data_IF_033303389447
#
_entry.id   IF_033303389447
#
_cell.length_a   1.000
_cell.length_b   1.000
_cell.length_c   1.000
_cell.angle_alpha   90.00
_cell.angle_beta   90.00
_cell.angle_gamma   90.00
#
_symmetry.space_group_name_H-M   'P 1'
#
loop_
_entity.id
_entity.type
_entity.pdbx_description
1 polymer ?
#
# COMPACT_ATOMS: atom_id res chain seq x y z
N UNK A 1 -46.87 47.77 31.33
CA UNK A 1 -47.95 47.80 30.60
C UNK A 1 -47.39 46.24 29.73
N UNK A 2 -48.15 45.30 30.06
CA UNK A 2 -47.92 44.16 29.47
C UNK A 2 -48.69 44.36 28.64
N UNK A 3 -48.01 43.95 27.10
CA UNK A 3 -48.93 43.70 25.55
C UNK A 3 -49.05 42.47 25.78
N UNK A 4 -50.63 41.88 25.74
CA UNK A 4 -50.84 40.57 25.29
C UNK A 4 -51.23 39.69 24.23
N UNK A 5 -49.91 38.63 23.58
CA UNK A 5 -50.13 38.02 22.90
C UNK A 5 -50.97 36.55 23.05
N UNK A 6 -51.79 36.16 22.27
CA UNK A 6 -52.66 34.93 22.88
C UNK A 6 -51.76 33.70 22.89
N UNK A 7 -51.65 33.68 24.43
CA UNK A 7 -51.09 32.61 24.77
C UNK A 7 -51.66 31.97 25.96
N UNK A 8 -52.54 30.97 26.10
CA UNK A 8 -53.24 30.54 27.79
C UNK A 8 -52.01 29.45 28.18
N UNK A 9 -51.84 30.01 29.63
CA UNK A 9 -51.35 28.92 30.17
C UNK A 9 -52.01 27.43 30.37
N UNK A 10 -51.65 26.77 29.95
CA UNK A 10 -52.36 25.29 30.03
C UNK A 10 -51.78 24.77 31.60
N UNK A 11 -52.29 24.19 32.59
CA UNK A 11 -52.24 23.98 33.68
C UNK A 11 -50.49 22.68 33.81
N UNK A 12 -49.40 23.16 34.24
CA UNK A 12 -48.65 22.46 34.37
C UNK A 12 -48.49 21.45 35.81
N UNK A 13 -47.87 20.38 35.30
CA UNK A 13 -47.32 19.67 36.51
C UNK A 13 -47.26 20.47 37.85
N UNK A 14 -47.34 20.69 39.16
CA UNK A 14 -46.82 21.31 40.20
C UNK A 14 -45.44 22.34 40.37
N UNK A 15 -44.47 21.52 39.59
CA UNK A 15 -42.79 22.17 39.52
C UNK A 15 -42.75 22.31 38.01
N UNK A 16 -43.58 22.47 37.11
CA UNK A 16 -43.01 22.66 35.20
C UNK A 16 -43.34 23.67 35.45
N UNK A 17 -42.20 24.17 34.39
CA UNK A 17 -42.38 26.22 33.94
C UNK A 17 -42.68 25.87 32.61
N UNK A 18 -43.90 26.08 32.25
CA UNK A 18 -44.53 26.12 30.54
C UNK A 18 -44.37 27.30 30.46
N UNK A 19 -43.98 28.07 28.86
CA UNK A 19 -43.63 29.09 28.38
C UNK A 19 -44.51 28.85 27.09
N UNK A 20 -44.99 29.94 26.42
CA UNK A 20 -45.38 29.96 25.25
C UNK A 20 -44.56 31.32 24.19
N UNK A 21 -43.84 30.95 24.62
CA UNK A 21 -42.65 31.44 23.67
C UNK A 21 -41.31 31.04 23.38
N UNK A 22 -40.25 32.36 23.04
CA UNK A 22 -39.07 31.67 23.30
C UNK A 22 -38.50 31.34 24.84
N UNK A 23 -37.88 31.13 25.23
CA UNK A 23 -36.74 31.11 26.59
C UNK A 23 -35.87 31.66 26.63
N UNK A 24 -35.31 33.21 26.76
CA UNK A 24 -34.14 33.75 27.34
C UNK A 24 -34.03 33.93 28.05
N UNK A 25 -32.31 34.06 28.34
CA UNK A 25 -31.71 34.19 29.45
C UNK A 25 -30.44 35.29 29.15
N UNK A 26 -30.71 36.66 29.28
CA UNK A 26 -30.14 37.87 28.95
C UNK A 26 -29.12 37.89 30.33
N UNK A 27 -27.64 38.43 30.11
CA UNK A 27 -26.97 39.68 31.30
C UNK A 27 -26.84 40.95 30.31
N UNK A 28 -27.99 41.33 31.07
CA UNK A 28 -28.04 43.39 30.11
C UNK A 28 -28.87 42.83 28.94
N UNK A 29 -28.18 43.61 28.09
CA UNK A 29 -28.50 43.50 26.46
C UNK A 29 -28.49 42.38 25.60
N UNK A 30 -27.25 41.00 26.42
CA UNK A 30 -26.51 39.96 25.38
C UNK A 30 -27.78 39.01 25.82
N UNK A 31 -27.88 38.24 25.13
CA UNK A 31 -28.53 36.67 24.95
C UNK A 31 -27.26 36.12 25.35
N UNK A 32 -27.42 35.03 26.51
CA UNK A 32 -26.86 33.92 27.21
C UNK A 32 -27.80 32.61 26.62
N UNK A 33 -28.49 32.46 26.77
CA UNK A 33 -29.49 31.13 26.35
C UNK A 33 -30.23 31.38 26.03
N UNK A 34 -31.07 30.91 24.47
CA UNK A 34 -32.07 30.84 24.01
C UNK A 34 -32.50 29.60 23.66
N UNK A 35 -34.00 29.19 24.10
CA UNK A 35 -34.77 28.64 23.54
C UNK A 35 -35.76 29.09 22.27
N UNK A 36 -35.71 28.28 21.09
CA UNK A 36 -36.87 29.58 19.96
C UNK A 36 -37.47 28.82 19.60
N UNK A 37 -38.94 29.08 20.03
CA UNK A 37 -40.38 28.53 19.75
C UNK A 37 -40.26 28.06 18.23
N UNK A 38 -39.97 28.46 17.64
CA UNK A 38 -40.41 28.48 16.32
C UNK A 38 -39.50 27.74 15.77
N UNK A 39 -38.44 27.73 15.94
CA UNK A 39 -37.37 26.69 15.22
C UNK A 39 -36.87 25.58 16.14
N UNK A 40 -37.25 25.65 17.16
CA UNK A 40 -37.07 24.53 18.36
C UNK A 40 -35.22 24.88 18.63
N UNK A 41 -34.85 25.41 18.52
CA UNK A 41 -33.33 25.37 18.28
C UNK A 41 -33.10 26.36 19.75
N UNK A 42 -32.00 25.66 19.99
CA UNK A 42 -31.10 26.09 21.67
C UNK A 42 -29.86 26.85 20.97
N UNK A 43 -29.75 27.75 21.95
CA UNK A 43 -28.26 28.55 21.17
C UNK A 43 -27.48 29.09 23.09
N UNK A 44 -26.32 28.65 23.28
CA UNK A 44 -25.43 29.57 24.26
C UNK A 44 -24.40 30.09 24.01
N UNK A 45 -24.00 31.57 24.45
CA UNK A 45 -23.45 32.86 24.09
C UNK A 45 -22.84 32.71 25.12
N UNK A 46 -21.22 32.99 24.90
CA UNK A 46 -20.11 33.45 25.72
C UNK A 46 -20.41 34.99 26.31
N UNK A 47 -19.95 35.67 26.83
CA UNK A 47 -19.98 36.83 27.85
C UNK A 47 -19.62 38.12 26.44
N UNK A 48 -19.06 37.62 25.02
CA UNK A 48 -18.89 38.41 24.46
C UNK A 48 -20.35 37.96 23.12
N UNK A 49 -21.00 37.53 23.47
CA UNK A 49 -22.08 36.84 22.83
C UNK A 49 -21.72 36.15 21.23
N UNK A 50 -20.70 35.41 21.18
CA UNK A 50 -20.55 34.31 20.08
C UNK A 50 -21.05 33.38 20.53
N UNK A 51 -21.53 32.33 20.03
CA UNK A 51 -21.99 31.13 19.90
C UNK A 51 -20.92 29.95 20.41
N UNK A 52 -21.14 29.39 21.38
CA UNK A 52 -20.84 27.84 22.25
C UNK A 52 -21.38 26.99 22.06
N UNK A 53 -22.14 27.01 21.94
CA UNK A 53 -23.32 25.69 21.64
C UNK A 53 -24.19 26.42 20.84
N UNK A 54 -24.68 25.24 19.51
CA UNK A 54 -26.13 25.83 18.78
C UNK A 54 -26.53 24.28 18.25
N UNK A 55 -28.17 24.23 18.68
CA UNK A 55 -28.62 22.98 18.24
C UNK A 55 -29.65 23.55 17.50
N UNK A 56 -29.57 23.65 16.00
CA UNK A 56 -30.78 24.05 15.21
C UNK A 56 -31.82 22.58 14.34
N UNK A 57 -32.91 22.83 14.41
CA UNK A 57 -34.23 21.86 14.25
C UNK A 57 -34.52 22.19 12.90
N UNK A 58 -34.36 23.49 11.97
CA UNK A 58 -34.78 23.30 10.70
C UNK A 58 -33.60 23.54 9.85
N UNK A 59 -32.40 22.14 9.98
CA UNK A 59 -31.47 21.32 8.94
C UNK A 59 -30.63 20.84 9.69
N UNK A 60 -30.67 20.20 11.39
CA UNK A 60 -30.48 19.45 11.64
C UNK A 60 -28.85 19.52 12.03
N UNK A 61 -28.29 20.69 12.05
CA UNK A 61 -26.55 20.87 12.49
C UNK A 61 -26.23 21.15 13.95
N UNK A 62 -25.98 20.22 14.70
CA UNK A 62 -25.13 20.48 16.11
C UNK A 62 -23.95 21.04 15.79
N UNK A 63 -23.17 22.58 16.07
CA UNK A 63 -22.23 23.38 15.94
C UNK A 63 -22.03 23.81 17.34
N UNK A 64 -20.48 23.18 17.07
CA UNK A 64 -19.45 23.16 18.54
C UNK A 64 -18.41 24.24 17.82
N UNK A 65 -18.62 25.34 18.64
CA UNK A 65 -17.84 26.65 18.07
C UNK A 65 -18.23 27.70 17.08
N UNK A 66 -17.30 29.01 16.87
CA UNK A 66 -17.59 30.08 15.87
C UNK A 66 -16.96 31.44 16.18
N UNK A 67 -16.39 31.73 15.72
CA UNK A 67 -15.52 33.04 15.67
C UNK A 67 -15.32 34.04 14.73
N UNK A 68 -15.72 35.51 14.43
CA UNK A 68 -14.97 36.14 13.03
C UNK A 68 -13.81 36.74 13.42
N UNK A 69 -13.15 36.67 14.68
CA UNK A 69 -11.77 37.79 14.92
C UNK A 69 -10.96 36.62 15.53
N UNK A 70 -9.56 37.18 15.43
CA UNK A 70 -8.70 36.94 15.66
C UNK A 70 -7.64 36.02 16.75
N UNK A 71 -8.56 36.07 17.70
CA UNK A 71 -8.48 35.37 19.03
C UNK A 71 -8.26 33.39 18.43
N UNK A 72 -7.10 32.66 18.88
CA UNK A 72 -6.59 31.52 18.22
C UNK A 72 -7.10 30.49 19.47
N UNK A 73 -8.00 30.94 20.67
CA UNK A 73 -8.03 29.88 21.53
C UNK A 73 -10.16 29.77 21.46
N UNK A 74 -11.00 29.90 20.11
CA UNK A 74 -12.50 29.48 20.59
C UNK A 74 -12.07 28.24 19.74
N UNK A 75 -11.70 26.77 20.48
CA UNK A 75 -12.07 25.68 19.75
C UNK A 75 -13.12 25.56 20.46
N UNK A 76 -13.42 24.10 19.83
CA UNK A 76 -15.22 23.55 20.23
C UNK A 76 -14.61 22.09 20.20
N UNK A 77 -14.16 21.71 20.78
CA UNK A 77 -13.95 20.39 21.31
C UNK A 77 -15.08 19.26 21.62
N UNK A 78 -15.45 17.88 21.08
CA UNK A 78 -16.42 17.22 21.30
C UNK A 78 -15.37 16.23 21.97
N UNK A 79 -15.37 16.11 23.49
CA UNK A 79 -14.87 15.27 24.47
C UNK A 79 -16.28 14.70 24.87
N UNK A 80 -15.86 12.86 24.92
CA UNK A 80 -16.63 11.79 25.97
C UNK A 80 -15.45 10.98 26.49
N UNK A 81 -15.67 10.91 28.13
CA UNK A 81 -15.29 9.90 28.58
C UNK A 81 -16.18 8.81 29.43
N UNK A 82 -15.12 7.32 29.87
CA UNK A 82 -15.61 6.45 30.09
C UNK A 82 -15.98 7.21 31.66
N UNK A 83 -17.44 6.39 32.24
CA UNK A 83 -18.00 6.81 32.88
C UNK A 83 -17.23 7.10 34.85
N UNK A 84 -16.27 6.85 34.72
CA UNK A 84 -15.33 7.09 36.36
C UNK A 84 -13.81 7.28 35.86
N UNK A 85 -13.91 8.68 34.80
CA UNK A 85 -12.93 9.23 34.92
C UNK A 85 -12.96 10.68 36.14
N UNK A 86 -11.68 10.74 36.60
CA UNK A 86 -11.39 11.37 37.72
C UNK A 86 -11.26 12.98 37.81
N UNK A 87 -11.05 13.46 36.39
CA UNK A 87 -10.74 14.53 35.82
C UNK A 87 -11.28 14.88 34.91
N UNK A 88 -12.60 15.42 34.31
CA UNK A 88 -12.81 15.96 32.95
C UNK A 88 -12.22 17.08 32.19
N UNK A 89 -11.07 17.72 32.67
CA UNK A 89 -10.02 18.64 31.99
C UNK A 89 -9.09 17.90 31.85
N UNK A 90 -8.85 17.11 31.77
CA UNK A 90 -7.58 16.11 31.51
C UNK A 90 -8.40 15.27 30.40
N UNK A 91 -8.01 15.52 29.44
CA UNK A 91 -8.52 15.24 28.03
C UNK A 91 -7.87 13.66 26.87
N UNK A 92 -6.59 14.02 27.85
CA UNK A 92 -5.92 12.48 27.56
C UNK A 92 -6.96 11.30 28.32
N UNK A 93 -7.77 11.35 29.00
CA UNK A 93 -8.39 10.14 29.86
C UNK A 93 -9.93 10.34 28.67
N UNK A 94 -9.96 10.83 27.72
CA UNK A 94 -11.63 11.14 27.26
C UNK A 94 -11.41 9.51 26.16
N UNK A 95 -12.63 9.18 25.52
CA UNK A 95 -12.44 7.59 24.93
C UNK A 95 -12.66 8.14 24.02
N UNK A 96 -13.56 9.26 23.27
CA UNK A 96 -13.45 9.62 21.93
C UNK A 96 -13.55 11.59 22.16
N UNK A 97 -12.78 11.65 21.29
CA UNK A 97 -12.25 13.77 20.97
C UNK A 97 -11.86 14.17 19.89
N UNK A 98 -12.64 14.88 19.40
CA UNK A 98 -12.59 15.67 18.43
C UNK A 98 -11.66 17.02 18.49
N UNK A 99 -10.41 17.06 18.35
CA UNK A 99 -10.24 18.49 18.11
C UNK A 99 -9.89 19.40 17.46
N UNK A 100 -10.22 20.69 17.73
CA UNK A 100 -10.59 21.86 16.49
C UNK A 100 -9.85 22.38 16.20
N UNK A 101 -8.83 22.58 17.33
CA UNK A 101 -7.56 23.11 17.16
C UNK A 101 -6.37 22.49 16.02
N UNK A 102 -6.18 21.37 16.65
CA UNK A 102 -5.50 20.31 16.12
C UNK A 102 -6.09 19.83 14.85
N UNK A 103 -7.14 19.93 14.64
CA UNK A 103 -7.85 19.16 13.44
C UNK A 103 -7.25 17.33 13.63
N UNK A 104 -7.74 17.35 15.19
CA UNK A 104 -7.38 15.08 15.24
C UNK A 104 -8.95 14.97 15.73
N UNK A 105 -9.32 13.57 15.36
CA UNK A 105 -9.89 12.85 16.02
C UNK A 105 -9.21 11.55 16.38
N UNK A 106 -9.61 11.54 17.75
CA UNK A 106 -9.07 10.26 18.30
C UNK A 106 -10.39 9.31 18.96
N UNK A 107 -10.20 8.01 18.97
CA UNK A 107 -11.00 7.19 19.41
C UNK A 107 -9.89 6.32 19.91
N UNK A 108 -10.67 5.86 21.36
CA UNK A 108 -9.40 4.91 22.52
C UNK A 108 -9.30 6.07 23.09
N UNK A 109 -8.11 5.39 24.36
CA UNK A 109 -7.40 5.96 25.22
C UNK A 109 -8.02 5.67 26.31
N UNK A 110 -7.24 5.96 27.56
CA UNK A 110 -7.19 5.10 29.20
C UNK A 110 -7.67 4.19 29.40
N UNK A 111 -6.60 3.29 29.02
CA UNK A 111 -7.14 1.79 28.69
C UNK A 111 -8.00 1.33 27.81
N UNK A 112 -8.58 2.01 27.32
CA UNK A 112 -9.85 1.57 26.04
C UNK A 112 -9.49 1.79 24.93
N UNK A 113 -9.22 0.43 23.90
CA UNK A 113 -8.89 0.55 22.28
C UNK A 113 -9.99 1.13 21.47
N UNK A 114 -9.34 2.16 20.95
CA UNK A 114 -10.79 3.03 20.06
C UNK A 114 -10.92 1.50 18.78
N UNK A 115 -12.01 1.45 18.05
CA UNK A 115 -12.98 0.91 17.11
C UNK A 115 -13.24 1.74 16.48
N UNK A 116 -13.51 2.06 14.94
CA UNK A 116 -14.62 2.77 14.29
C UNK A 116 -14.70 1.36 13.03
N UNK A 117 -16.52 1.31 13.00
CA UNK A 117 -17.15 0.43 12.15
C UNK A 117 -17.82 0.75 11.10
N UNK A 118 -17.53 0.75 9.86
CA UNK A 118 -18.19 1.28 8.87
C UNK A 118 -19.19 0.06 8.63
N UNK A 119 -20.52 0.19 8.81
CA UNK A 119 -21.66 -1.15 8.11
C UNK A 119 -22.31 -0.55 6.64
N UNK A 120 -22.54 -1.87 6.20
CA UNK A 120 -23.58 -1.48 4.73
C UNK A 120 -25.03 -1.69 5.47
N UNK A 121 -25.82 -1.48 3.94
CA UNK A 121 -26.97 -1.25 4.89
C UNK A 121 -27.83 -2.60 5.37
N UNK A 122 -27.06 -3.50 4.87
CA UNK A 122 -27.49 -5.22 6.01
C UNK A 122 -26.66 -5.51 7.21
N UNK A 123 -26.02 -4.13 7.43
CA UNK A 123 -25.15 -4.56 8.63
C UNK A 123 -23.95 -5.45 8.69
N UNK A 124 -23.60 -5.35 7.27
CA UNK A 124 -22.43 -5.92 7.40
C UNK A 124 -21.34 -4.97 7.03
N UNK A 125 -20.11 -5.67 7.83
CA UNK A 125 -18.72 -4.43 8.42
C UNK A 125 -17.92 -4.47 7.15
N UNK A 126 -17.92 -3.16 6.66
CA UNK A 126 -17.13 -2.50 4.88
C UNK A 126 -16.01 -2.14 5.43
N UNK A 127 -15.70 -1.29 6.45
CA UNK A 127 -14.28 -0.72 6.80
C UNK A 127 -14.09 -1.22 8.60
N UNK A 128 -13.49 -1.68 8.90
CA UNK A 128 -12.47 -1.62 10.49
C UNK A 128 -11.47 -1.18 10.63
N UNK A 129 -11.48 -0.25 11.73
CA UNK A 129 -9.89 0.38 11.97
C UNK A 129 -10.02 -0.43 13.82
N UNK A 130 -9.21 -0.95 13.94
CA UNK A 130 -8.91 -2.02 15.37
C UNK A 130 -7.80 -1.65 15.89
N UNK A 131 -7.66 -0.40 17.01
CA UNK A 131 -7.01 -0.01 17.93
C UNK A 131 -6.68 -0.78 18.87
N UNK A 132 -7.06 -2.18 18.96
CA UNK A 132 -6.24 -3.55 19.84
C UNK A 132 -5.14 -4.35 19.04
N UNK A 133 -5.74 -4.83 17.79
CA UNK A 133 -4.82 -5.53 16.74
C UNK A 133 -4.15 -4.36 15.88
N UNK A 134 -4.38 -3.61 16.15
CA UNK A 134 -3.59 -2.65 15.11
C UNK A 134 -4.42 -3.10 13.54
N UNK A 135 -5.20 -3.17 13.35
CA UNK A 135 -5.43 -4.01 11.86
C UNK A 135 -6.62 -2.76 11.51
N UNK A 136 -5.74 -2.83 9.93
CA UNK A 136 -7.27 -2.01 9.00
C UNK A 136 -7.65 -3.39 8.14
N UNK A 137 -9.14 -3.64 8.42
CA UNK A 137 -9.93 -4.74 7.27
C UNK A 137 -11.00 -3.75 6.21
N UNK A 138 -10.67 -3.92 5.18
CA UNK A 138 -12.23 -2.73 4.21
C UNK A 138 -12.25 -4.44 3.34
N UNK A 139 -13.51 -4.47 3.08
CA UNK A 139 -14.14 -5.50 2.82
C UNK A 139 -15.23 -5.94 3.22
N UNK A 140 -16.02 -7.31 2.64
CA UNK A 140 -17.26 -7.74 3.29
C UNK A 140 -17.68 -8.54 2.19
N UNK A 141 -18.37 -9.30 2.49
CA UNK A 141 -19.31 -10.40 1.48
C UNK A 141 -19.97 -9.51 0.70
N UNK A 142 -19.32 -9.87 -0.68
CA UNK A 142 -20.58 -8.82 -1.56
C UNK A 142 -19.85 -7.82 -1.73
N UNK A 143 -18.90 -7.22 -1.45
CA UNK A 143 -18.12 -6.31 -1.54
C UNK A 143 -16.10 -6.03 -1.11
N UNK A 144 -15.91 -5.84 -2.46
CA UNK A 144 -14.07 -6.17 -2.70
C UNK A 144 -13.51 -5.12 -1.38
N UNK A 145 -12.81 -4.90 -1.01
CA UNK A 145 -11.83 -3.80 -0.17
C UNK A 145 -11.08 -3.29 -1.69
N UNK A 146 -10.97 -2.04 -1.32
CA UNK A 146 -10.47 -1.24 -2.16
C UNK A 146 -9.75 -0.23 -1.95
N UNK A 147 -8.15 -0.19 -1.44
CA UNK A 147 -7.62 1.39 -1.37
C UNK A 147 -7.19 2.06 -2.11
N UNK A 148 -7.47 3.01 -2.56
CA UNK A 148 -7.23 3.82 -3.79
C UNK A 148 -6.20 5.15 -3.22
N UNK A 149 -5.23 5.37 -3.21
CA UNK A 149 -5.07 6.60 -3.22
C UNK A 149 -4.01 7.69 -4.26
N UNK A 150 -4.66 8.75 -4.76
CA UNK A 150 -4.80 9.49 -5.70
C UNK A 150 -3.59 10.86 -6.12
N UNK A 151 -3.14 10.75 -6.90
CA UNK A 151 -1.68 11.70 -7.01
C UNK A 151 -3.06 12.86 -6.85
N UNK A 152 -2.04 14.54 -6.44
CA UNK A 152 -2.77 15.88 -6.58
C UNK A 152 -3.29 16.49 -7.95
N UNK A 153 -2.69 16.03 -8.67
CA UNK A 153 -2.78 16.72 -10.20
C UNK A 153 -4.56 16.03 -10.49
N UNK A 154 -4.89 17.42 -11.61
CA UNK A 154 -6.26 17.27 -12.15
C UNK A 154 -6.24 16.61 -13.62
N UNK A 155 -6.88 15.98 -14.00
CA UNK A 155 -7.67 15.51 -13.11
C UNK A 155 -7.74 14.57 -11.84
N UNK A 156 -8.24 14.16 -11.05
CA UNK A 156 -7.53 13.44 -10.06
C UNK A 156 -7.75 12.07 -10.11
N UNK A 157 -6.06 11.53 -10.35
CA UNK A 157 -5.97 10.05 -10.96
C UNK A 157 -4.97 9.17 -9.80
N UNK A 158 -5.23 7.90 -10.18
CA UNK A 158 -5.26 7.02 -9.16
C UNK A 158 -3.53 6.82 -9.41
N UNK A 159 -2.79 6.61 -8.27
CA UNK A 159 -1.49 6.60 -8.13
C UNK A 159 -1.30 5.05 -7.62
N UNK A 160 -1.35 4.51 -6.21
CA UNK A 160 -1.70 3.36 -5.82
C UNK A 160 -3.02 2.33 -5.59
N UNK A 161 -3.10 1.66 -5.59
CA UNK A 161 -4.46 0.78 -5.85
C UNK A 161 -4.27 -0.36 -5.40
N UNK A 162 -4.71 -0.98 -4.00
CA UNK A 162 -4.68 -2.56 -3.49
C UNK A 162 -6.09 -2.93 -3.74
N UNK A 163 -6.36 -3.54 -4.91
CA UNK A 163 -7.24 -4.34 -5.10
C UNK A 163 -7.70 -5.89 -4.97
N UNK A 164 -8.96 -5.92 -3.75
CA UNK A 164 -9.26 -6.89 -3.55
C UNK A 164 -9.89 -7.84 -4.42
N UNK A 165 -10.37 -7.55 -5.51
CA UNK A 165 -11.64 -8.26 -6.14
C UNK A 165 -10.47 -8.94 -7.30
N UNK A 166 -9.61 -8.20 -7.90
CA UNK A 166 -9.01 -9.06 -8.35
C UNK A 166 -7.63 -9.53 -7.95
N UNK A 167 -7.41 -9.35 -6.62
CA UNK A 167 -6.02 -9.65 -6.30
C UNK A 167 -4.86 -8.79 -6.73
N UNK A 168 -5.16 -7.46 -6.82
CA UNK A 168 -4.20 -6.80 -7.45
C UNK A 168 -3.32 -6.09 -6.94
N UNK A 169 -1.87 -5.82 -6.69
CA UNK A 169 -1.30 -4.36 -6.38
C UNK A 169 -1.05 -3.55 -7.83
N UNK A 170 -1.58 -2.69 -7.81
CA UNK A 170 -1.39 -1.36 -8.64
C UNK A 170 -0.09 -0.38 -8.71
N UNK A 171 1.03 -0.19 -9.01
CA UNK A 171 1.85 1.08 -8.45
C UNK A 171 2.23 2.12 -9.69
N UNK A 172 1.69 3.03 -9.95
CA UNK A 172 2.46 4.09 -10.82
C UNK A 172 1.28 4.03 -12.03
N UNK A 173 1.30 4.59 -13.03
CA UNK A 173 0.52 4.81 -13.62
C UNK A 173 0.25 6.29 -14.15
N UNK A 174 -1.07 6.73 -15.43
CA UNK A 174 -0.88 8.11 -15.78
C UNK A 174 0.92 9.05 -15.72
N UNK A 175 1.41 8.58 -16.99
CA UNK A 175 2.69 8.87 -17.33
C UNK A 175 3.55 9.15 -16.25
N UNK A 176 3.45 8.55 -15.25
CA UNK A 176 4.11 8.36 -14.12
C UNK A 176 4.72 6.66 -13.62
N UNK A 177 6.03 6.93 -13.60
CA UNK A 177 6.47 5.35 -13.01
C UNK A 177 5.97 4.97 -11.55
N UNK A 178 5.76 3.91 -11.28
CA UNK A 178 5.31 3.29 -10.61
C UNK A 178 6.64 2.59 -9.55
N UNK A 179 7.28 2.73 -8.46
CA UNK A 179 8.59 1.89 -7.71
C UNK A 179 8.08 1.31 -6.55
N UNK A 180 8.49 0.22 -6.29
CA UNK A 180 8.23 -0.58 -4.85
C UNK A 180 9.82 -0.56 -4.73
N UNK A 181 10.04 -0.52 -3.35
CA UNK A 181 11.52 -0.23 -2.87
C UNK A 181 11.52 -0.63 -1.58
N UNK A 182 12.65 -1.51 -1.60
CA UNK A 182 13.05 -2.38 0.02
C UNK A 182 14.24 -1.52 0.34
N UNK A 183 14.13 -0.93 1.74
CA UNK A 183 15.20 -0.77 1.96
C UNK A 183 16.09 -1.61 3.10
N UNK A 184 17.23 -2.13 3.14
CA UNK A 184 17.79 -2.77 4.92
C UNK A 184 17.64 -1.84 5.53
N UNK A 185 17.62 -3.17 7.02
CA UNK A 185 17.04 -2.19 7.97
C UNK A 185 18.30 -0.75 8.85
N UNK A 186 19.51 -1.08 8.05
CA UNK A 186 20.22 -0.14 8.47
C UNK A 186 20.63 1.32 7.41
N UNK A 187 19.38 1.56 6.25
CA UNK A 187 19.59 2.46 5.60
C UNK A 187 19.14 3.94 6.26
N UNK A 188 20.28 4.69 5.97
CA UNK A 188 20.21 6.43 6.67
C UNK A 188 19.18 7.12 5.65
N UNK A 189 18.87 7.20 4.58
CA UNK A 189 18.27 8.15 3.65
C UNK A 189 16.96 7.11 2.98
N UNK A 190 16.13 6.95 3.09
CA UNK A 190 14.91 6.40 2.24
C UNK A 190 14.51 6.98 0.92
N UNK A 191 15.35 8.48 1.13
CA UNK A 191 15.30 9.05 -0.43
C UNK A 191 16.10 8.79 -1.67
N UNK A 192 17.16 8.24 -0.85
CA UNK A 192 18.18 7.73 -1.87
C UNK A 192 17.97 6.46 -2.11
N UNK A 193 17.55 6.14 -3.65
CA UNK A 193 17.05 4.88 -3.82
C UNK A 193 18.00 3.69 -3.92
N UNK A 194 19.31 4.55 -4.34
CA UNK A 194 20.62 3.58 -4.02
C UNK A 194 21.02 2.58 -2.74
N UNK A 195 20.17 2.86 -1.77
CA UNK A 195 20.51 2.43 -0.20
C UNK A 195 19.44 0.90 -0.40
N UNK A 196 18.55 1.46 -1.47
CA UNK A 196 17.59 0.22 -1.43
C UNK A 196 17.99 -1.15 -1.58
N UNK A 197 17.91 -2.50 -1.25
CA UNK A 197 18.23 -3.82 -1.71
C UNK A 197 17.43 -4.63 -2.56
N UNK A 198 15.99 -3.93 -2.94
CA UNK A 198 15.48 -4.61 -4.09
C UNK A 198 14.57 -3.20 -4.01
N UNK A 199 14.71 -3.32 -5.66
CA UNK A 199 13.97 -1.80 -6.44
C UNK A 199 13.16 -2.05 -7.59
N UNK A 200 11.88 -2.56 -7.77
CA UNK A 200 10.94 -2.59 -8.99
C UNK A 200 11.06 -1.18 -9.00
N UNK A 201 11.30 -0.90 -10.52
CA UNK A 201 11.35 0.70 -10.71
C UNK A 201 10.30 0.72 -12.13
N UNK A 202 8.97 1.72 -12.14
CA UNK A 202 8.55 1.73 -12.93
C UNK A 202 8.35 2.46 -14.16
N UNK A 203 9.90 3.07 -13.78
CA UNK A 203 10.07 4.59 -14.73
C UNK A 203 10.95 4.27 -15.74
N UNK A 204 11.64 3.03 -15.70
CA UNK A 204 12.72 2.36 -16.52
C UNK A 204 12.53 1.53 -17.01
N UNK A 205 11.73 0.46 -15.95
CA UNK A 205 11.06 -0.65 -16.44
C UNK A 205 11.80 -2.10 -15.68
N UNK A 206 12.47 -1.43 -14.86
CA UNK A 206 13.64 -1.89 -14.53
C UNK A 206 13.78 -3.36 -13.00
N UNK A 207 14.37 -3.93 -12.87
CA UNK A 207 14.48 -5.09 -11.21
C UNK A 207 15.99 -4.81 -11.47
N UNK A 208 15.90 -4.54 -10.11
CA UNK A 208 17.29 -4.23 -9.35
C UNK A 208 17.26 -5.09 -8.30
N UNK A 209 18.40 -6.01 -8.10
CA UNK A 209 18.45 -6.94 -7.01
C UNK A 209 19.80 -6.61 -6.14
N UNK A 210 20.35 -5.88 -4.84
CA UNK A 210 21.49 -6.07 -4.50
C UNK A 210 21.78 -4.61 -4.38
N UNK A 211 22.88 -4.16 -3.61
CA UNK A 211 22.59 -2.98 -3.53
C UNK A 211 23.07 -2.48 -1.71
N UNK A 212 24.08 -1.45 -1.39
CA UNK A 212 24.10 -1.06 -0.36
C UNK A 212 24.99 -2.25 0.24
N UNK A 213 26.33 -2.41 -0.57
CA UNK A 213 26.78 -3.43 0.29
C UNK A 213 26.15 -4.96 -0.19
N UNK A 214 25.09 -4.67 -0.21
CA UNK A 214 24.24 -6.59 -0.39
C UNK A 214 23.98 -7.06 -1.76
N UNK A 215 24.65 -8.04 -1.71
CA UNK A 215 24.75 -8.94 -3.13
C UNK A 215 22.79 -9.46 -3.49
N UNK A 216 22.65 -9.00 -4.71
CA UNK A 216 21.59 -9.48 -5.37
C UNK A 216 21.71 -11.30 -5.59
N UNK A 217 20.06 -11.81 -5.66
CA UNK A 217 20.03 -12.76 -6.38
C UNK A 217 18.84 -13.30 -6.26
N UNK A 218 18.74 -13.95 -7.63
CA UNK A 218 17.16 -14.64 -8.15
C UNK A 218 17.56 -15.99 -7.80
N UNK A 219 16.41 -16.85 -7.30
CA UNK A 219 16.26 -18.01 -6.71
C UNK A 219 14.76 -18.47 -7.27
N UNK A 220 14.61 -19.30 -8.16
CA UNK A 220 13.69 -20.37 -8.81
C UNK A 220 13.71 -21.75 -8.11
N UNK A 221 12.98 -22.33 -7.27
CA UNK A 221 12.53 -23.61 -6.15
C UNK A 221 11.74 -24.10 -6.86
N UNK A 222 11.77 -25.65 -6.87
CA UNK A 222 10.32 -26.26 -7.16
C UNK A 222 9.72 -26.38 -5.68
N UNK A 223 8.92 -27.22 -5.81
CA UNK A 223 7.47 -27.23 -5.25
C UNK A 223 7.82 -28.15 -4.21
N UNK A 224 8.71 -28.83 -4.20
CA UNK A 224 9.70 -29.35 -3.06
C UNK A 224 10.96 -28.74 -2.40
N UNK A 225 11.02 -27.31 -2.65
CA UNK A 225 11.91 -26.29 -2.05
C UNK A 225 13.39 -26.41 -2.90
N UNK A 226 13.31 -27.28 -3.71
CA UNK A 226 14.73 -27.73 -4.10
C UNK A 226 15.31 -26.69 -5.16
N UNK A 227 16.36 -25.64 -4.85
CA UNK A 227 16.78 -24.54 -6.26
C UNK A 227 17.38 -25.51 -6.87
N UNK A 228 16.81 -24.84 -8.49
CA UNK A 228 16.76 -25.13 -9.86
C UNK A 228 17.09 -23.66 -11.09
N UNK A 229 17.25 -22.84 -10.38
CA UNK A 229 17.70 -21.63 -11.40
C UNK A 229 18.51 -20.64 -10.45
N UNK A 230 19.53 -20.03 -10.40
CA UNK A 230 20.01 -19.57 -9.33
C UNK A 230 20.88 -18.13 -10.65
N UNK A 231 20.29 -16.81 -10.00
CA UNK A 231 21.42 -15.83 -10.82
C UNK A 231 22.06 -15.06 -9.83
N UNK A 232 23.26 -14.81 -9.19
CA UNK A 232 23.89 -14.54 -8.24
C UNK A 232 24.99 -13.52 -8.53
N UNK A 233 24.52 -12.25 -7.85
CA UNK A 233 25.38 -11.40 -8.14
C UNK A 233 26.88 -11.03 -7.28
N UNK A 234 27.07 -12.02 -6.37
CA UNK A 234 28.20 -11.98 -5.55
C UNK A 234 28.98 -12.71 -6.05
N UNK A 235 28.96 -14.01 -7.05
CA UNK A 235 30.39 -14.42 -7.79
C UNK A 235 30.19 -14.54 -9.39
N UNK A 236 29.00 -13.69 -9.84
CA UNK A 236 28.81 -13.29 -11.05
C UNK A 236 28.27 -14.77 -12.25
N UNK A 237 28.41 -15.47 -11.24
CA UNK A 237 27.38 -16.98 -12.23
C UNK A 237 25.73 -17.10 -12.54
N UNK A 238 25.79 -18.23 -13.49
CA UNK A 238 24.47 -18.69 -14.15
C UNK A 238 24.03 -19.98 -13.74
N UNK A 239 23.93 -20.41 -12.43
CA UNK A 239 23.29 -21.91 -12.40
C UNK A 239 21.98 -22.20 -12.78
N UNK A 240 22.40 -23.24 -13.51
CA UNK A 240 20.74 -24.16 -14.41
C UNK A 240 20.95 -25.69 -13.70
N UNK A 241 19.84 -25.74 -13.58
CA UNK A 241 20.00 -27.24 -12.73
C UNK A 241 20.76 -27.88 -11.37
N UNK A 242 21.35 -28.87 -11.04
CA UNK A 242 21.65 -29.64 -9.68
C UNK A 242 20.68 -30.08 -9.25
N UNK A 243 21.38 -31.12 -8.00
CA UNK A 243 19.68 -31.74 -6.98
C UNK A 243 19.34 -32.21 -7.86
N UNK A 244 20.33 -33.27 -8.40
CA UNK A 244 19.95 -34.62 -9.32
C UNK A 244 19.29 -34.17 -10.72
N UNK A 245 19.49 -32.83 -11.00
CA UNK A 245 18.60 -32.93 -12.41
C UNK A 245 19.42 -31.94 -13.06
N UNK A 246 19.34 -32.44 -14.45
CA UNK A 246 20.44 -31.75 -15.31
C UNK A 246 19.56 -30.35 -15.30
N UNK A 247 20.25 -29.05 -16.23
CA UNK A 247 19.64 -27.82 -16.65
C UNK A 247 20.32 -27.37 -17.58
N UNK A 248 19.14 -26.95 -18.34
CA UNK A 248 19.54 -26.97 -20.15
C UNK A 248 19.30 -25.23 -20.40
N UNK A 249 19.89 -25.05 -21.03
CA UNK A 249 20.17 -23.48 -21.69
C UNK A 249 19.57 -23.57 -23.26
N UNK A 250 18.84 -22.84 -23.67
CA UNK A 250 18.54 -22.98 -24.92
C UNK A 250 18.04 -21.46 -25.59
N UNK A 251 18.82 -21.59 -26.66
CA UNK A 251 18.44 -20.66 -27.69
C UNK A 251 18.06 -20.52 -28.83
N UNK A 252 17.20 -20.16 -29.27
CA UNK A 252 16.04 -20.10 -30.09
C UNK A 252 16.00 -18.78 -31.58
N UNK A 253 16.46 -19.26 -32.56
CA UNK A 253 16.54 -18.39 -34.38
C UNK A 253 14.97 -17.32 -33.72
N UNK A 254 15.22 -16.25 -34.39
CA UNK A 254 13.78 -15.35 -34.14
C UNK A 254 12.71 -15.57 -35.12
N UNK A 255 13.26 -17.03 -35.72
CA UNK A 255 11.84 -17.77 -36.79
C UNK A 255 11.13 -18.91 -36.00
N UNK A 256 12.11 -19.46 -34.78
CA UNK A 256 11.11 -20.07 -34.09
C UNK A 256 9.33 -19.96 -33.78
N UNK A 257 9.09 -20.93 -34.07
CA UNK A 257 7.19 -20.93 -33.50
C UNK A 257 6.67 -21.40 -32.42
N UNK A 258 8.04 -22.77 -31.83
CA UNK A 258 7.44 -23.56 -31.08
C UNK A 258 9.14 -23.65 -29.96
N UNK A 259 9.06 -23.08 -28.78
CA UNK A 259 9.87 -22.96 -27.81
C UNK A 259 9.87 -24.11 -26.91
N UNK A 260 9.00 -25.88 -26.69
CA UNK A 260 9.21 -26.75 -26.43
C UNK A 260 9.30 -27.55 -27.35
N UNK A 261 9.96 -27.34 -28.52
CA UNK A 261 10.66 -28.52 -29.42
C UNK A 261 11.91 -28.05 -29.46
N UNK A 262 12.75 -28.44 -28.22
CA UNK A 262 14.20 -28.18 -28.25
C UNK A 262 15.18 -28.44 -29.67
N UNK A 263 14.24 -29.18 -30.75
CA UNK A 263 15.48 -29.35 -32.35
C UNK A 263 15.05 -27.90 -33.20
N UNK A 264 14.12 -26.80 -33.12
CA UNK A 264 14.41 -25.75 -33.42
C UNK A 264 15.18 -24.47 -32.84
N UNK A 265 15.74 -25.21 -31.59
CA UNK A 265 17.13 -23.90 -31.25
C UNK A 265 18.31 -24.24 -31.83
N UNK A 266 19.01 -22.70 -32.09
CA UNK A 266 20.06 -22.63 -32.42
C UNK A 266 21.30 -23.42 -31.75
N UNK A 267 21.23 -23.04 -30.15
CA UNK A 267 22.38 -23.44 -29.35
C UNK A 267 21.01 -23.99 -28.13
N UNK A 268 22.33 -25.18 -27.71
CA UNK A 268 21.41 -25.86 -26.52
C UNK A 268 22.58 -26.60 -25.45
N UNK A 269 22.86 -26.20 -24.27
CA UNK A 269 23.83 -26.70 -23.63
C UNK A 269 22.47 -27.81 -22.81
N UNK A 270 22.99 -29.05 -22.70
CA UNK A 270 22.13 -29.94 -22.15
C UNK A 270 22.71 -30.50 -21.10
N UNK A 271 22.31 -30.32 -19.92
CA UNK A 271 22.59 -30.13 -18.49
C UNK A 271 22.45 -31.58 -18.42
N UNK A 272 21.74 -32.47 -18.96
CA UNK A 272 21.20 -34.04 -18.98
C UNK A 272 22.51 -34.93 -19.12
N UNK A 273 22.55 -34.94 -20.73
CA UNK A 273 23.26 -35.60 -21.82
C UNK A 273 24.67 -34.95 -21.49
N UNK A 274 25.13 -33.55 -20.87
CA UNK A 274 26.58 -33.21 -21.14
C UNK A 274 26.57 -32.45 -22.58
N UNK A 275 26.32 -32.33 -23.53
CA UNK A 275 26.26 -32.16 -24.52
C UNK A 275 26.24 -30.36 -24.83
N UNK A 276 26.91 -30.34 -26.12
CA UNK A 276 26.78 -28.93 -26.50
C UNK A 276 26.24 -28.78 -28.38
N UNK A 277 25.17 -28.19 -28.13
CA UNK A 277 24.83 -28.79 -29.75
C UNK A 277 24.58 -27.30 -30.08
N UNK A 278 24.89 -27.34 -31.19
CA UNK A 278 25.46 -25.70 -32.07
C UNK A 278 24.73 -26.24 -33.35
N UNK A 279 23.31 -25.92 -33.95
CA UNK A 279 22.67 -26.46 -35.32
C UNK A 279 22.67 -24.78 -36.32
N UNK A 280 23.39 -25.27 -37.31
CA UNK A 280 23.71 -24.12 -38.40
C UNK A 280 25.42 -23.58 -37.83
N UNK A 281 25.75 -23.86 -36.74
CA UNK A 281 26.91 -23.21 -36.59
C UNK A 281 27.85 -23.33 -37.72
N UNK A 282 28.51 -22.54 -38.66
CA UNK A 282 29.80 -22.66 -39.50
C UNK A 282 30.85 -22.63 -38.57
N UNK A 283 30.48 -23.68 -37.56
CA UNK A 283 32.25 -24.37 -36.88
C UNK A 283 33.38 -24.86 -37.37
N UNK A 284 32.85 -25.21 -38.59
CA UNK A 284 33.99 -25.92 -39.79
C UNK A 284 34.54 -24.94 -40.66
N UNK A 285 35.80 -24.82 -40.27
CA UNK A 285 36.91 -23.87 -40.84
C UNK A 285 36.97 -24.99 -42.12
N UNK A 286 37.68 -24.35 -43.50
CA UNK A 286 37.60 -25.27 -44.48
C UNK A 286 39.54 -25.62 -43.97
N UNK A 287 39.37 -27.24 -43.14
CA UNK A 287 40.70 -27.57 -42.95
C UNK A 287 41.07 -28.22 -44.11
N UNK A 288 42.84 -28.07 -44.23
CA UNK A 288 42.85 -29.13 -44.68
C UNK A 288 43.43 -30.29 -44.41
N UNK A 289 43.01 -31.92 -44.40
CA UNK A 289 43.03 -33.05 -44.00
C UNK A 289 44.12 -33.48 -44.02
N UNK A 290 45.14 -34.37 -43.24
CA UNK A 290 46.18 -34.94 -43.57
C UNK A 290 46.61 -36.34 -43.90
N UNK A 291 45.26 -36.56 -43.92
CA UNK A 291 44.67 -38.05 -44.33
C UNK A 291 43.18 -38.56 -43.88
N UNK A 292 42.81 -39.45 -44.58
CA UNK A 292 41.07 -39.91 -44.72
C UNK A 292 41.05 -40.38 -43.11
N UNK A 293 39.82 -39.66 -42.84
CA UNK A 293 39.75 -39.99 -41.23
C UNK A 293 38.18 -40.68 -41.12
N UNK A 294 37.77 -41.46 -39.78
CA UNK A 294 36.92 -41.96 -39.55
C UNK A 294 35.76 -40.66 -39.03
N UNK A 295 34.53 -40.54 -39.39
CA UNK A 295 33.57 -39.77 -38.74
C UNK A 295 34.01 -39.93 -37.33
N UNK A 296 33.60 -38.82 -36.00
CA UNK A 296 33.58 -39.02 -34.82
C UNK A 296 35.09 -39.20 -34.11
N UNK A 297 36.07 -39.21 -35.05
CA UNK A 297 37.59 -38.84 -34.49
C UNK A 297 37.61 -37.85 -34.08
N UNK A 298 38.39 -37.58 -33.03
CA UNK A 298 39.34 -36.62 -32.57
C UNK A 298 40.76 -36.08 -33.42
N UNK A 299 40.48 -34.95 -33.70
CA UNK A 299 41.29 -34.31 -34.16
C UNK A 299 42.07 -33.22 -33.54
N UNK A 300 43.34 -32.96 -34.34
CA UNK A 300 44.14 -32.38 -34.03
C UNK A 300 44.95 -31.25 -34.92
N UNK A 301 45.57 -30.17 -35.01
CA UNK A 301 46.41 -29.38 -35.97
C UNK A 301 47.82 -29.72 -35.88
N UNK A 302 48.20 -30.51 -37.13
CA UNK A 302 49.42 -30.26 -36.62
C UNK A 302 50.19 -29.22 -37.42
N UNK A 303 51.65 -29.05 -36.97
CA UNK A 303 52.54 -28.81 -37.32
C UNK A 303 52.27 -27.43 -38.47
N UNK A 304 52.04 -28.10 -39.43
CA UNK A 304 51.71 -27.15 -41.10
C UNK A 304 50.48 -26.42 -41.11
N UNK A 305 49.27 -27.44 -40.09
CA UNK A 305 47.97 -26.51 -39.34
C UNK A 305 46.95 -27.52 -40.22
N UNK A 306 47.35 -28.52 -40.62
CA UNK A 306 46.05 -29.52 -41.49
C UNK A 306 45.87 -30.28 -40.17
N UNK A 307 44.50 -30.98 -40.60
CA UNK A 307 43.94 -31.50 -39.39
C UNK A 307 44.49 -32.54 -39.75
N UNK A 308 44.86 -33.66 -38.45
CA UNK A 308 44.90 -35.14 -38.59
C UNK A 308 44.31 -35.47 -37.47
N UNK A 309 44.40 -37.03 -37.42
CA UNK A 309 43.84 -37.93 -35.81
C UNK A 309 44.77 -37.69 -34.70
N UNK A 310 44.25 -37.36 -33.84
CA UNK A 310 44.79 -37.33 -32.34
C UNK A 310 44.77 -38.50 -32.23
N UNK A 311 46.94 -38.52 -31.70
CA UNK A 311 47.25 -40.11 -31.12
C UNK A 311 47.84 -39.97 -29.87
N UNK A 312 47.22 -39.01 -29.25
CA UNK A 312 47.83 -38.25 -28.10
C UNK A 312 46.31 -38.65 -27.09
N UNK A 313 46.71 -39.02 -26.13
CA UNK A 313 45.07 -38.93 -24.89
C UNK A 313 44.70 -37.54 -24.45
N UNK A 314 43.78 -37.76 -24.78
CA UNK A 314 42.95 -36.39 -24.36
C UNK A 314 42.91 -36.24 -22.82
N UNK A 315 43.65 -35.19 -22.28
CA UNK A 315 43.70 -35.01 -20.87
C UNK A 315 43.72 -36.48 -20.11
N UNK A 316 45.10 -37.24 -19.22
CA UNK A 316 45.04 -37.42 -18.26
C UNK A 316 45.24 -36.89 -16.73
N UNK A 317 44.54 -35.92 -16.33
CA UNK A 317 44.62 -34.94 -15.50
C UNK A 317 43.23 -35.20 -14.57
#
# INVERSE_FOLDING_TARGET
MVQGGSGGIVQPAPNDLTVEGDVVVRNGSRTRIRLDRETGSIFAHNNEGQIVFQWEMPGNNLRFGGGSDSNADADADLVMFKGNVANLRDLDQATFHVNTRLGTMRIGGNDTAGSMVCLDANNNQTVFLDGAAADLIIGAPGASGNIILRGADAPLQNRIQLDAENANIRIGGNKRGGDCVIFPPDATDRSNLSQATIHLDGEVGGLRLGGNNTNGAILLRSDNSEERIRLNAENAFIRVGGNNRGGDVVVYPTGATNLDDLSQSSIHLNGDAGDIILRNADCAEEFDVAEEIEPGTVMVLDAEGKLRQSVDPYDLI
#
